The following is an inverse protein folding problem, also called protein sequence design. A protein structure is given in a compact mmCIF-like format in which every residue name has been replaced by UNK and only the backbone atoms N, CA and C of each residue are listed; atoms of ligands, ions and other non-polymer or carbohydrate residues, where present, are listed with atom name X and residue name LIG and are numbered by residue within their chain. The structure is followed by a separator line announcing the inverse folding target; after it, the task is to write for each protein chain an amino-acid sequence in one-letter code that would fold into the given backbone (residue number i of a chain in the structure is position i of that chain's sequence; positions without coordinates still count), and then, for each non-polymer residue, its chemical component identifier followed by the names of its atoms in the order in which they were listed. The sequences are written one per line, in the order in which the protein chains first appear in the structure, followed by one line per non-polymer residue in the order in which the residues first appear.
data_IF_263085837914
#
_entry.id   IF_263085837914
#
_cell.length_a   1.000
_cell.length_b   1.000
_cell.length_c   1.000
_cell.angle_alpha   90.00
_cell.angle_beta   90.00
_cell.angle_gamma   90.00
#
_symmetry.space_group_name_H-M   'P 1'
#
loop_
_entity.id
_entity.type
_entity.pdbx_description
1 polymer ?
#
# COMPACT_ATOMS: atom_id res chain seq x y z
N UNK A 1 17.64 19.99 71.50
CA UNK A 1 17.89 20.35 70.00
C UNK A 1 18.26 19.50 69.38
N UNK A 2 17.84 19.52 68.07
CA UNK A 2 17.56 18.01 67.24
C UNK A 2 18.83 17.83 66.69
N UNK A 3 19.44 16.24 66.47
CA UNK A 3 20.06 15.90 65.54
C UNK A 3 19.56 15.73 64.19
N UNK A 4 19.58 16.19 63.08
CA UNK A 4 18.99 15.65 62.02
C UNK A 4 20.46 14.73 61.18
N UNK A 5 19.59 13.51 60.70
CA UNK A 5 20.13 12.47 60.27
C UNK A 5 19.97 13.05 58.58
N UNK A 6 21.14 13.05 57.76
CA UNK A 6 20.60 13.29 56.31
C UNK A 6 20.85 11.41 55.98
N UNK A 7 19.09 11.77 55.29
CA UNK A 7 19.07 9.95 55.04
C UNK A 7 19.09 10.18 53.72
N UNK A 8 20.46 10.02 52.94
CA UNK A 8 20.48 9.99 51.51
C UNK A 8 19.37 8.64 50.72
N UNK A 9 18.62 9.10 50.35
CA UNK A 9 17.33 8.55 49.71
C UNK A 9 18.09 8.22 47.96
N UNK A 10 18.87 7.33 48.08
CA UNK A 10 19.72 6.57 46.68
C UNK A 10 17.72 6.38 46.35
N UNK A 11 17.05 7.51 44.89
CA UNK A 11 16.45 7.55 43.88
C UNK A 11 16.95 6.23 42.74
N UNK A 12 16.34 4.88 42.81
CA UNK A 12 16.33 4.08 42.05
C UNK A 12 15.76 4.38 40.70
N UNK A 13 16.46 4.82 39.83
CA UNK A 13 16.25 5.05 38.78
C UNK A 13 17.06 4.03 38.04
N UNK A 14 15.89 3.09 37.62
CA UNK A 14 16.50 2.32 36.21
C UNK A 14 14.99 1.74 35.59
N UNK A 15 14.29 2.88 34.92
CA UNK A 15 13.32 2.29 33.94
C UNK A 15 14.16 1.43 32.92
N UNK A 16 13.67 0.06 32.16
CA UNK A 16 14.12 -0.66 31.20
C UNK A 16 14.02 0.70 29.84
N UNK A 17 15.38 1.12 29.43
CA UNK A 17 15.41 1.64 27.62
C UNK A 17 15.77 0.40 26.87
N UNK A 18 14.28 -0.37 26.74
CA UNK A 18 14.21 -1.70 25.97
C UNK A 18 13.12 -1.63 24.96
N UNK A 19 12.25 -0.83 24.32
CA UNK A 19 11.50 -0.63 23.57
C UNK A 19 11.13 0.03 21.86
N UNK A 20 12.75 0.42 21.63
CA UNK A 20 12.36 1.02 19.82
C UNK A 20 12.94 0.21 19.23
N UNK A 21 13.43 -1.01 19.11
CA UNK A 21 14.15 -1.76 18.20
C UNK A 21 13.08 -2.56 17.53
N UNK A 22 13.19 -3.28 18.39
CA UNK A 22 11.62 -4.51 18.34
C UNK A 22 10.71 -4.05 17.48
N UNK A 23 10.23 -2.48 17.32
CA UNK A 23 8.73 -1.76 16.85
C UNK A 23 9.15 -1.69 15.31
N UNK A 24 10.39 -1.04 15.38
CA UNK A 24 10.87 -0.76 13.77
C UNK A 24 11.09 -1.93 12.89
N UNK A 25 11.49 -3.19 13.46
CA UNK A 25 11.18 -4.57 12.61
C UNK A 25 10.39 -5.23 12.17
N UNK A 26 8.84 -4.72 13.46
CA UNK A 26 7.97 -5.54 13.20
C UNK A 26 7.17 -4.64 12.26
N UNK A 27 7.25 -3.34 12.07
CA UNK A 27 6.92 -2.33 10.69
C UNK A 27 6.99 -3.04 9.04
N UNK A 28 8.88 -3.16 9.14
CA UNK A 28 9.32 -3.48 8.53
C UNK A 28 8.94 -4.75 7.65
N UNK A 29 8.40 -5.88 8.87
CA UNK A 29 7.73 -7.14 8.58
C UNK A 29 6.94 -7.14 8.09
N UNK A 30 5.75 -6.56 8.26
CA UNK A 30 4.39 -6.29 7.95
C UNK A 30 4.36 -5.38 6.51
N UNK A 31 5.00 -4.62 6.24
CA UNK A 31 5.05 -3.42 4.90
C UNK A 31 5.68 -4.46 3.75
N UNK A 32 6.55 -5.34 3.97
CA UNK A 32 7.15 -6.69 3.56
C UNK A 32 6.51 -7.63 3.05
N UNK A 33 5.23 -8.14 4.04
CA UNK A 33 4.29 -9.33 3.84
C UNK A 33 2.97 -8.37 2.40
N UNK A 34 2.90 -7.24 3.17
CA UNK A 34 1.73 -6.40 2.08
C UNK A 34 2.24 -6.21 1.07
N UNK A 35 3.67 -5.84 0.54
CA UNK A 35 4.08 -5.64 -0.63
C UNK A 35 4.74 -6.84 -1.49
N UNK A 36 4.39 -7.85 -0.64
CA UNK A 36 4.60 -9.60 -1.65
C UNK A 36 3.19 -9.66 -1.76
N UNK A 37 2.26 -9.74 -1.14
CA UNK A 37 0.66 -10.10 -1.09
C UNK A 37 0.32 -8.89 -2.30
N UNK A 38 0.47 -7.38 -2.56
CA UNK A 38 -0.34 -7.05 -3.80
C UNK A 38 0.75 -7.17 -5.07
N UNK A 39 1.70 -7.41 -5.10
CA UNK A 39 2.68 -7.58 -5.72
C UNK A 39 2.53 -8.67 -6.55
N UNK A 40 1.91 -10.14 -6.21
CA UNK A 40 1.61 -10.98 -6.12
C UNK A 40 0.15 -11.13 -7.11
N UNK A 41 -0.80 -10.44 -6.36
CA UNK A 41 -1.71 -9.80 -7.05
C UNK A 41 -2.12 -9.30 -8.54
N UNK A 42 -1.17 -8.46 -8.21
CA UNK A 42 -0.76 -7.33 -8.97
C UNK A 42 -0.21 -8.37 -10.58
N UNK A 43 0.61 -9.21 -10.65
CA UNK A 43 0.90 -9.85 -11.58
C UNK A 43 -0.12 -11.34 -11.73
N UNK A 44 -0.95 -12.03 -10.85
CA UNK A 44 -2.68 -12.72 -11.23
C UNK A 44 -3.59 -12.10 -12.55
N UNK A 45 -3.50 -10.21 -12.03
CA UNK A 45 -4.13 -10.11 -12.51
C UNK A 45 -3.72 -9.51 -14.34
N UNK A 46 -2.14 -8.78 -14.15
CA UNK A 46 -1.68 -8.91 -15.35
C UNK A 46 -1.90 -10.17 -16.36
N UNK A 47 -1.00 -11.15 -15.87
CA UNK A 47 -1.48 -12.55 -16.44
C UNK A 47 -2.87 -12.76 -16.96
N UNK A 48 -4.15 -12.76 -15.98
CA UNK A 48 -5.13 -12.52 -16.11
C UNK A 48 -6.06 -11.78 -17.35
N UNK A 49 -5.54 -10.28 -17.20
CA UNK A 49 -5.91 -9.89 -18.47
C UNK A 49 -5.41 -9.90 -19.82
N UNK A 50 -3.51 -10.28 -19.75
CA UNK A 50 -2.88 -10.45 -20.90
C UNK A 50 -3.88 -12.00 -21.74
N UNK A 51 -3.88 -12.74 -21.17
CA UNK A 51 -4.49 -14.19 -21.13
C UNK A 51 -6.15 -13.46 -21.41
N UNK A 52 -7.22 -13.38 -20.89
CA UNK A 52 -8.59 -12.82 -21.73
C UNK A 52 -8.14 -11.88 -22.79
N UNK A 53 -7.13 -11.20 -22.83
CA UNK A 53 -7.50 -9.69 -23.69
C UNK A 53 -7.81 -8.84 -23.37
N UNK A 54 -8.36 -8.89 -21.63
CA UNK A 54 -8.71 -7.84 -21.05
C UNK A 54 -8.32 -6.75 -20.59
N UNK A 55 -8.19 -5.27 -21.43
CA UNK A 55 -7.99 -4.35 -21.11
C UNK A 55 -8.33 -3.86 -19.65
N UNK A 56 -9.31 -4.04 -19.53
CA UNK A 56 -9.91 -3.50 -18.23
C UNK A 56 -8.93 -4.24 -16.57
N UNK A 57 -8.58 -5.40 -17.03
CA UNK A 57 -8.01 -6.00 -15.76
C UNK A 57 -6.36 -5.41 -16.06
N UNK A 58 -6.02 -5.19 -17.48
CA UNK A 58 -4.37 -4.61 -17.47
C UNK A 58 -4.42 -3.38 -17.18
N UNK A 59 -5.38 -2.69 -17.26
CA UNK A 59 -5.53 -1.03 -16.15
C UNK A 59 -5.59 -1.51 -14.54
N UNK A 60 -6.29 -2.32 -14.75
CA UNK A 60 -6.48 -2.94 -12.91
C UNK A 60 -4.89 -3.09 -12.30
N UNK A 61 -4.28 -3.89 -13.21
CA UNK A 61 -2.65 -4.77 -13.06
C UNK A 61 -2.12 -2.79 -12.70
N UNK A 62 -1.99 -2.32 -13.95
CA UNK A 62 -1.58 -1.07 -13.98
C UNK A 62 -1.78 -0.08 -13.07
N UNK A 63 -2.86 0.23 -12.30
CA UNK A 63 -2.65 0.78 -10.74
C UNK A 63 -2.02 0.02 -9.68
N UNK A 64 -2.33 -1.52 -9.45
CA UNK A 64 -1.68 -2.02 -8.79
C UNK A 64 -0.13 -2.06 -8.82
N UNK A 65 0.65 -1.44 -10.03
CA UNK A 65 2.08 -1.61 -9.82
C UNK A 65 2.27 -0.28 -9.15
N UNK A 66 1.40 0.82 -9.21
CA UNK A 66 1.94 2.02 -8.59
C UNK A 66 1.39 1.76 -6.99
N UNK A 67 0.70 0.98 -6.74
CA UNK A 67 0.57 0.41 -5.34
C UNK A 67 1.36 -0.24 -4.55
N UNK A 68 2.07 -1.22 -5.35
CA UNK A 68 3.35 -1.78 -5.12
C UNK A 68 4.72 -1.01 -4.82
N UNK A 69 4.54 0.17 -5.83
CA UNK A 69 5.59 0.73 -5.69
C UNK A 69 5.60 2.06 -4.69
N UNK A 70 4.39 2.65 -4.46
CA UNK A 70 4.34 3.25 -3.18
C UNK A 70 4.56 2.76 -1.88
N UNK A 71 4.31 1.15 -1.66
CA UNK A 71 4.76 0.08 -0.58
C UNK A 71 6.09 -0.17 -0.30
N UNK A 72 6.37 -0.34 -1.47
CA UNK A 72 8.43 -0.65 -1.60
C UNK A 72 8.93 0.67 -1.07
N UNK A 73 8.46 2.11 -1.84
CA UNK A 73 9.02 3.21 -1.02
C UNK A 73 9.01 3.28 0.33
N UNK A 74 7.41 2.82 0.77
CA UNK A 74 7.24 2.73 2.18
C UNK A 74 8.34 2.06 2.74
N UNK A 75 8.36 0.88 2.57
CA UNK A 75 9.43 -0.34 3.21
C UNK A 75 10.89 0.18 3.11
N UNK A 76 11.42 1.14 1.83
CA UNK A 76 12.61 2.09 1.96
C UNK A 76 12.72 2.37 2.57
N UNK A 77 11.73 3.88 2.91
CA UNK A 77 11.58 4.52 4.07
C UNK A 77 12.15 4.05 5.47
N UNK A 78 11.33 3.10 5.88
CA UNK A 78 11.08 2.41 6.89
C UNK A 78 12.38 1.97 7.13
N UNK A 79 13.46 1.56 5.58
CA UNK A 79 15.03 0.86 6.02
C UNK A 79 15.66 1.57 6.43
N UNK A 80 15.56 2.80 5.72
CA UNK A 80 16.45 4.12 5.90
C UNK A 80 16.26 4.82 7.24
N UNK A 81 15.22 4.61 8.10
CA UNK A 81 14.99 5.41 9.19
C UNK A 81 15.45 4.95 10.32
N UNK A 82 16.22 3.27 10.29
CA UNK A 82 17.31 2.68 11.19
C UNK A 82 18.21 3.01 11.15
N UNK A 83 18.89 3.54 10.28
CA UNK A 83 20.40 3.93 9.66
C UNK A 83 20.66 4.66 10.61
N UNK A 84 21.88 4.92 11.42
CA UNK A 84 22.42 6.12 12.13
C UNK A 84 22.68 7.06 10.94
N UNK A 85 22.54 8.22 11.23
CA UNK A 85 22.37 9.58 10.35
C UNK A 85 24.08 9.41 9.84
N UNK A 86 24.68 9.64 8.72
CA UNK A 86 26.12 9.54 8.51
C UNK A 86 25.44 10.22 7.11
N UNK A 87 26.71 11.36 7.19
CA UNK A 87 26.93 12.59 6.26
C UNK A 87 28.08 11.94 5.09
N UNK A 88 27.74 10.70 4.39
CA UNK A 88 28.50 10.01 2.99
C UNK A 88 27.86 9.48 1.95
N UNK A 89 26.43 9.28 1.97
CA UNK A 89 26.20 8.69 0.63
C UNK A 89 24.72 10.13 -0.03
N UNK A 90 24.93 10.84 -0.41
CA UNK A 90 24.49 11.74 -0.67
C UNK A 90 23.87 11.62 -2.04
N UNK A 91 24.37 10.67 -3.17
CA UNK A 91 24.10 10.55 -4.78
C UNK A 91 24.32 9.53 -5.49
N UNK A 92 23.62 8.13 -4.16
CA UNK A 92 23.95 7.00 -5.06
C UNK A 92 22.18 6.75 -5.38
N UNK A 93 21.99 6.26 -6.64
CA UNK A 93 20.61 5.66 -6.88
C UNK A 93 19.62 6.91 -6.86
N UNK A 94 19.43 8.17 -6.71
CA UNK A 94 18.26 9.47 -7.08
C UNK A 94 17.95 9.53 -8.52
N UNK A 95 19.21 9.42 -9.27
CA UNK A 95 18.81 9.05 -10.56
C UNK A 95 17.31 8.37 -11.36
N UNK A 96 17.59 7.04 -10.91
CA UNK A 96 16.69 5.89 -10.94
C UNK A 96 15.85 6.04 -10.17
N UNK A 97 15.12 6.54 -8.81
CA UNK A 97 14.30 7.25 -8.17
C UNK A 97 13.61 7.43 -9.23
N UNK A 98 13.75 9.10 -9.40
CA UNK A 98 13.26 10.34 -10.55
C UNK A 98 13.21 9.28 -11.61
N UNK A 99 13.71 8.33 -12.27
CA UNK A 99 13.12 7.84 -13.81
C UNK A 99 11.99 6.33 -13.19
N UNK A 100 12.34 5.83 -12.64
CA UNK A 100 11.25 5.15 -11.92
C UNK A 100 9.92 6.33 -11.56
N UNK A 101 9.95 7.06 -10.74
CA UNK A 101 8.97 8.11 -10.43
C UNK A 101 8.38 8.51 -11.74
N UNK A 102 9.36 9.05 -12.65
CA UNK A 102 8.08 9.33 -13.78
C UNK A 102 8.10 8.25 -14.88
N UNK A 103 8.42 7.02 -14.67
CA UNK A 103 7.64 6.10 -15.37
C UNK A 103 6.26 5.57 -15.10
N UNK A 104 6.22 5.41 -13.77
CA UNK A 104 5.13 5.04 -12.62
C UNK A 104 4.04 6.65 -12.93
N UNK A 105 4.63 7.84 -12.61
CA UNK A 105 3.81 8.52 -13.27
C UNK A 105 3.07 9.01 -14.74
N UNK A 106 4.19 8.04 -15.75
CA UNK A 106 3.77 7.78 -17.10
C UNK A 106 2.34 6.96 -17.01
N UNK A 107 2.63 5.96 -16.51
CA UNK A 107 1.67 4.30 -16.55
C UNK A 107 0.73 4.97 -16.04
N UNK A 108 0.48 5.85 -14.56
CA UNK A 108 -0.85 6.35 -13.87
C UNK A 108 -1.47 7.68 -14.87
N UNK A 109 -0.54 8.00 -15.91
CA UNK A 109 -1.44 8.87 -17.10
C UNK A 109 -2.18 8.09 -17.71
N UNK A 110 -1.70 6.90 -18.61
CA UNK A 110 -2.08 6.45 -19.75
C UNK A 110 -3.42 5.41 -19.09
N UNK A 111 -3.13 4.69 -17.81
CA UNK A 111 -4.12 3.96 -17.42
C UNK A 111 -5.17 5.22 -17.15
N UNK A 112 -5.09 6.44 -16.59
CA UNK A 112 -6.22 7.20 -16.31
C UNK A 112 -6.85 7.51 -17.71
N UNK A 113 -6.34 8.10 -18.73
CA UNK A 113 -6.68 8.20 -20.23
C UNK A 113 -7.70 6.52 -20.31
N UNK A 114 -6.77 5.46 -20.43
CA UNK A 114 -7.96 4.58 -20.66
C UNK A 114 -9.00 4.25 -19.97
N UNK A 115 -9.32 4.58 -18.52
CA UNK A 115 -10.02 4.41 -17.76
C UNK A 115 -11.35 5.33 -18.48
N UNK A 116 -10.70 6.80 -18.44
CA UNK A 116 -11.42 7.53 -19.27
C UNK A 116 -12.23 7.36 -20.22
N UNK A 117 -11.54 6.30 -21.51
CA UNK A 117 -11.85 6.23 -23.06
C UNK A 117 -13.00 4.54 -22.62
N UNK A 118 -12.77 3.87 -21.69
CA UNK A 118 -13.40 2.77 -21.45
C UNK A 118 -14.59 3.11 -20.79
N UNK A 119 -14.48 4.17 -19.83
CA UNK A 119 -15.86 4.55 -19.15
C UNK A 119 -17.11 5.52 -20.39
N UNK A 120 -16.21 6.30 -20.96
CA UNK A 120 -16.99 6.94 -22.51
C UNK A 120 -17.16 5.92 -23.08
N UNK A 121 -16.44 5.10 -23.60
CA UNK A 121 -17.11 4.04 -24.50
C UNK A 121 -18.40 3.15 -23.88
N UNK A 122 -18.58 2.83 -22.84
CA UNK A 122 -18.99 2.03 -22.43
C UNK A 122 -20.85 3.02 -22.19
N UNK A 123 -20.69 4.40 -21.74
CA UNK A 123 -21.73 5.00 -21.97
C UNK A 123 -22.68 5.21 -23.41
N UNK A 124 -21.71 5.34 -24.14
CA UNK A 124 -22.33 5.10 -25.48
C UNK A 124 -22.30 4.44 -26.21
N UNK A 125 -21.94 3.15 -25.60
CA UNK A 125 -22.58 1.53 -26.58
C UNK A 125 -22.24 0.81 -24.91
N UNK A 126 -23.44 0.28 -24.66
CA UNK A 126 -22.88 -0.67 -23.45
C UNK A 126 -22.95 -1.84 -24.07
N UNK A 127 -21.02 -2.53 -23.73
CA UNK A 127 -20.81 -3.64 -24.42
C UNK A 127 -20.91 -4.81 -23.88
N UNK A 128 -21.58 -5.77 -24.20
CA UNK A 128 -21.32 -7.25 -23.37
C UNK A 128 -20.25 -7.67 -22.65
N UNK A 129 -19.56 -6.63 -21.64
CA UNK A 129 -18.62 -6.83 -20.83
C UNK A 129 -19.18 -8.08 -20.13
N UNK A 130 -18.67 -9.20 -19.96
CA UNK A 130 -19.06 -9.97 -18.60
C UNK A 130 -18.52 -9.34 -17.56
N UNK A 131 -19.61 -8.84 -16.96
CA UNK A 131 -19.81 -8.38 -15.65
C UNK A 131 -19.23 -9.16 -14.62
N UNK A 132 -19.34 -10.61 -14.89
CA UNK A 132 -18.88 -11.55 -13.73
C UNK A 132 -17.32 -11.60 -13.74
N UNK A 133 -16.61 -11.25 -14.90
CA UNK A 133 -15.06 -10.69 -14.87
C UNK A 133 -14.69 -9.77 -13.84
N UNK A 134 -15.17 -8.48 -14.31
CA UNK A 134 -14.95 -7.64 -13.60
C UNK A 134 -15.44 -7.72 -11.87
N UNK A 135 -16.88 -8.49 -11.38
CA UNK A 135 -16.78 -8.81 -10.41
C UNK A 135 -16.12 -9.82 -9.71
N UNK A 136 -15.72 -10.54 -9.98
CA UNK A 136 -14.32 -11.97 -9.63
C UNK A 136 -13.98 -11.13 -9.08
N UNK A 137 -12.60 -10.33 -10.07
CA UNK A 137 -11.54 -9.69 -10.09
C UNK A 137 -11.43 -8.71 -8.48
N UNK A 138 -12.67 -7.80 -8.98
CA UNK A 138 -13.34 -6.90 -7.49
C UNK A 138 -12.98 -7.50 -6.15
N UNK A 139 -14.12 -8.79 -6.15
CA UNK A 139 -14.23 -9.69 -5.18
C UNK A 139 -12.63 -9.92 -4.44
N UNK A 140 -11.70 -10.37 -5.43
CA UNK A 140 -10.63 -10.67 -5.40
C UNK A 140 -9.60 -9.91 -4.57
N UNK A 141 -9.61 -8.82 -5.14
CA UNK A 141 -8.99 -7.38 -4.63
C UNK A 141 -9.18 -6.78 -3.42
N UNK A 142 -10.47 -6.78 -3.16
CA UNK A 142 -11.43 -7.18 -2.22
C UNK A 142 -10.53 -7.57 -0.92
N UNK A 143 -10.91 -8.70 -1.17
CA UNK A 143 -9.83 -9.86 -0.23
C UNK A 143 -9.02 -9.55 0.02
N UNK A 144 -7.95 -9.37 -0.52
CA UNK A 144 -6.38 -9.20 -0.80
C UNK A 144 -6.32 -8.23 0.19
N UNK A 145 -7.06 -6.58 -0.51
CA UNK A 145 -7.17 -5.30 0.18
C UNK A 145 -7.69 -5.44 1.72
N UNK A 146 -8.65 -6.16 2.19
CA UNK A 146 -8.59 -6.25 3.68
C UNK A 146 -7.69 -7.47 4.36
N UNK A 147 -6.96 -8.36 3.66
CA UNK A 147 -5.79 -9.21 4.56
C UNK A 147 -5.19 -7.84 4.52
N UNK A 148 -4.54 -7.41 3.65
CA UNK A 148 -3.58 -6.10 3.82
C UNK A 148 -3.78 -5.14 4.97
N UNK A 149 -5.05 -4.72 4.97
CA UNK A 149 -5.08 -3.35 6.12
C UNK A 149 -5.32 -4.28 7.50
N UNK A 150 -5.89 -5.61 7.57
CA UNK A 150 -5.40 -6.11 8.82
C UNK A 150 -4.19 -6.34 9.40
N UNK A 151 -3.18 -6.93 8.77
CA UNK A 151 -2.12 -7.01 8.55
C UNK A 151 -1.29 -5.48 9.09
N UNK A 152 -1.77 -4.46 8.84
CA UNK A 152 -1.68 -3.00 8.88
C UNK A 152 -2.02 -2.38 10.08
N UNK A 153 -3.20 -2.95 10.50
CA UNK A 153 -4.44 -2.69 11.77
C UNK A 153 -2.59 -2.83 13.12
N UNK A 154 -3.35 -1.83 13.62
CA UNK A 154 -2.26 -1.46 14.57
C UNK A 154 -1.73 0.06 15.01
N UNK A 155 -1.88 -0.15 16.54
CA UNK A 155 -1.84 1.71 17.01
C UNK A 155 -1.43 2.49 16.48
N UNK A 156 -2.30 3.29 15.62
CA UNK A 156 -2.18 4.53 14.78
C UNK A 156 -0.38 5.53 15.09
N UNK A 157 -0.40 5.84 16.38
CA UNK A 157 0.56 6.63 17.27
C UNK A 157 1.77 6.83 16.76
N UNK A 158 2.46 5.57 16.38
CA UNK A 158 3.53 5.20 16.47
C UNK A 158 4.62 5.45 14.99
N UNK A 159 3.95 5.44 13.77
CA UNK A 159 4.25 4.99 12.48
C UNK A 159 3.58 5.77 11.40
N UNK A 160 4.43 7.08 10.65
CA UNK A 160 3.52 7.27 9.67
C UNK A 160 3.52 6.81 8.50
N UNK A 161 4.84 5.75 8.14
CA UNK A 161 5.05 5.23 7.41
C UNK A 161 3.76 4.01 7.08
N UNK A 162 3.47 3.08 7.81
CA UNK A 162 2.47 2.08 8.55
C UNK A 162 0.89 2.97 8.29
N UNK A 163 1.08 4.00 9.17
CA UNK A 163 -0.56 4.83 8.49
C UNK A 163 -0.44 5.20 7.23
N UNK A 164 0.40 5.85 6.26
CA UNK A 164 0.42 6.08 5.06
C UNK A 164 -0.26 4.55 4.37
N UNK A 165 0.53 3.69 4.33
CA UNK A 165 -0.05 2.56 3.42
C UNK A 165 -1.04 1.45 4.42
N UNK A 166 -1.53 2.24 5.46
CA UNK A 166 -2.95 1.58 5.88
C UNK A 166 -3.70 2.59 4.97
N UNK A 167 -4.15 3.41 5.26
CA UNK A 167 -4.91 4.62 4.76
C UNK A 167 -5.03 4.27 2.85
N UNK A 168 -4.21 4.24 2.27
CA UNK A 168 -3.86 3.64 1.17
C UNK A 168 -4.70 2.13 0.89
N UNK A 169 -4.42 0.90 1.60
CA UNK A 169 -5.40 -0.23 1.49
C UNK A 169 -6.77 0.02 1.95
N UNK A 170 -6.91 1.21 2.99
CA UNK A 170 -8.69 1.13 2.80
C UNK A 170 -9.19 2.14 1.80
N UNK A 171 -8.25 3.06 0.76
CA UNK A 171 -8.80 3.80 0.21
C UNK A 171 -9.22 2.76 -1.21
N UNK A 172 -8.10 1.77 -1.55
CA UNK A 172 -8.31 0.55 -2.31
C UNK A 172 -9.83 -0.25 -2.02
N UNK A 173 -9.70 -0.64 -0.86
CA UNK A 173 -11.06 -1.43 -0.52
C UNK A 173 -12.13 -0.49 -0.89
N UNK A 174 -12.25 0.74 -0.28
CA UNK A 174 -13.42 1.40 -0.73
C UNK A 174 -13.94 1.63 -1.90
N UNK A 175 -12.48 2.06 -2.64
CA UNK A 175 -13.14 1.60 -4.44
C UNK A 175 -13.01 0.27 -4.90
N UNK A 176 -12.83 -0.67 -4.56
CA UNK A 176 -13.55 -2.49 -5.02
C UNK A 176 -15.08 -2.58 -4.43
N UNK A 177 -15.19 -1.85 -3.05
CA UNK A 177 -16.52 -1.99 -2.77
C UNK A 177 -17.25 -0.94 -4.27
N UNK A 178 -17.07 -0.13 -4.33
CA UNK A 178 -17.74 0.77 -5.58
C UNK A 178 -17.82 -0.11 -6.19
N UNK A 179 -16.97 -0.59 -7.29
CA UNK A 179 -16.78 -1.13 -8.51
C UNK A 179 -17.79 -2.53 -8.44
N UNK A 180 -17.82 -3.39 -7.14
CA UNK A 180 -18.91 -4.24 -6.81
C UNK A 180 -20.38 -4.06 -6.69
N UNK A 181 -20.38 -3.39 -6.31
CA UNK A 181 -21.82 -2.07 -5.87
C UNK A 181 -21.97 -1.98 -7.81
N UNK A 182 -21.28 -1.27 -8.51
CA UNK A 182 -21.49 -1.33 -9.78
C UNK A 182 -21.64 -2.29 -10.44
N UNK A 183 -21.22 -3.08 -10.72
CA UNK A 183 -20.99 -4.37 -11.00
C UNK A 183 -22.62 -5.73 -10.84
N UNK A 184 -23.24 -5.25 -9.79
CA UNK A 184 -24.26 -5.26 -9.44
C UNK A 184 -25.44 -4.80 -9.93
N UNK A 185 -25.73 -3.41 -9.89
CA UNK A 185 -26.42 -2.56 -10.36
C UNK A 185 -26.31 -2.80 -12.00
N UNK A 186 -25.37 -3.17 -12.55
CA UNK A 186 -25.53 -3.79 -13.90
C UNK A 186 -26.09 -4.62 -14.13
N UNK A 187 -25.93 -5.76 -13.05
CA UNK A 187 -27.07 -6.92 -13.28
C UNK A 187 -27.97 -7.08 -12.97
N UNK A 188 -28.61 -6.24 -12.72
CA UNK A 188 -30.46 -5.84 -12.56
C UNK A 188 -30.47 -5.23 -13.58
N UNK A 189 -30.56 -4.52 -14.95
CA UNK A 189 -30.84 -4.00 -15.58
C UNK A 189 -30.41 -4.52 -17.09
#
# INVERSE_FOLDING_TARGET
MAHAEFKATAVNARAPYAHKHGRVSDSRRRLSVVLVLTAIYMVAEAVGGWWTGSLALLADAGHMLTDVTALALALIAAWFGTRPATSKKTFGYHRLEILAALVNGVALVVISLLIFYEAYQRWSSPPAVRGSIVMFVAAGGLIINLICAWILHTPHEVDLNIRGAWLHVISDTLGSVGAITAGAIMSLY
#
